data_IF_646102044108
#
_entry.id   IF_646102044108
#
_cell.length_a   1.000
_cell.length_b   1.000
_cell.length_c   1.000
_cell.angle_alpha   90.00
_cell.angle_beta   90.00
_cell.angle_gamma   90.00
#
_symmetry.space_group_name_H-M   'P 1'
#
loop_
_entity.id
_entity.type
_entity.pdbx_description
1 polymer ?
#
# COMPACT_ATOMS: atom_id res chain seq x y z
N UNK A 1 30.14 19.00 9.25
CA UNK A 1 29.29 19.39 10.11
C UNK A 1 27.98 19.93 9.61
N UNK A 2 27.18 18.79 10.02
CA UNK A 2 25.64 18.84 9.62
C UNK A 2 25.11 19.53 10.83
N UNK A 3 24.41 20.20 10.96
CA UNK A 3 23.71 21.64 12.08
C UNK A 3 22.41 20.33 11.76
N UNK A 4 22.11 20.01 13.01
CA UNK A 4 20.17 19.13 13.23
C UNK A 4 19.57 20.44 13.49
N UNK A 5 18.61 21.34 12.64
CA UNK A 5 17.34 21.92 13.52
C UNK A 5 16.63 20.83 13.87
N UNK A 6 16.51 20.83 15.15
CA UNK A 6 15.03 20.31 15.95
C UNK A 6 14.42 21.12 15.65
N UNK A 7 12.96 20.24 15.07
CA UNK A 7 11.77 21.33 15.16
C UNK A 7 11.24 20.60 16.29
N UNK A 8 10.37 22.06 16.57
CA UNK A 8 10.02 21.43 17.98
C UNK A 8 8.26 21.15 17.37
N UNK A 9 7.87 20.55 18.20
CA UNK A 9 6.32 19.87 18.70
C UNK A 9 5.62 20.58 19.21
N UNK A 10 4.68 21.47 18.97
CA UNK A 10 3.83 22.60 19.76
C UNK A 10 3.43 21.27 21.37
N UNK A 11 3.24 21.73 22.37
CA UNK A 11 2.81 20.79 23.61
C UNK A 11 1.17 20.77 23.77
N UNK A 12 0.81 19.70 24.01
CA UNK A 12 -0.49 19.07 23.74
C UNK A 12 -1.24 19.96 24.79
N UNK A 13 -2.33 20.22 24.04
CA UNK A 13 -3.75 21.08 24.40
C UNK A 13 -4.55 20.30 25.47
N UNK A 14 -4.19 20.68 26.65
CA UNK A 14 -4.66 20.65 28.02
C UNK A 14 -6.55 19.89 27.46
N UNK A 15 -6.53 18.99 28.12
CA UNK A 15 -8.20 18.48 27.97
C UNK A 15 -9.25 18.90 28.87
N UNK A 16 -9.83 19.84 27.84
CA UNK A 16 -10.91 20.45 28.91
C UNK A 16 -12.07 19.06 28.80
N UNK A 17 -12.41 19.17 30.50
CA UNK A 17 -13.17 18.04 30.99
C UNK A 17 -14.72 18.35 30.23
N UNK A 18 -15.24 17.10 29.25
CA UNK A 18 -16.67 17.40 28.91
C UNK A 18 -17.30 16.83 29.69
N UNK A 19 -18.06 17.54 30.68
CA UNK A 19 -18.86 17.21 31.40
C UNK A 19 -20.24 16.10 30.80
N UNK A 20 -20.31 15.30 31.19
CA UNK A 20 -21.15 14.39 30.96
C UNK A 20 -23.16 15.25 30.94
N UNK A 21 -23.22 15.30 29.90
CA UNK A 21 -24.37 15.12 29.40
C UNK A 21 -25.31 14.15 28.30
N UNK A 22 -25.75 13.57 29.59
CA UNK A 22 -27.45 12.80 29.26
C UNK A 22 -27.02 11.54 28.17
N UNK A 23 -26.97 10.74 29.43
CA UNK A 23 -27.71 8.98 28.68
C UNK A 23 -29.16 9.51 27.68
N UNK A 24 -28.74 9.65 26.63
CA UNK A 24 -29.79 9.07 25.87
C UNK A 24 -29.69 8.16 26.08
N UNK A 25 -30.95 8.00 26.03
CA UNK A 25 -31.75 6.68 26.02
C UNK A 25 -31.71 5.92 24.44
N UNK A 26 -30.20 4.99 23.79
CA UNK A 26 -30.12 4.61 22.70
C UNK A 26 -31.52 3.36 22.80
N UNK A 27 -33.02 4.15 21.96
CA UNK A 27 -33.90 3.21 22.01
C UNK A 27 -33.40 1.86 21.11
N UNK A 28 -33.44 0.52 21.71
CA UNK A 28 -33.25 -0.20 20.66
C UNK A 28 -33.52 -0.21 19.37
N UNK A 29 -32.40 0.32 17.98
CA UNK A 29 -32.52 0.96 16.60
C UNK A 29 -32.74 -0.96 16.87
N UNK A 30 -34.10 -1.27 15.82
CA UNK A 30 -34.60 -2.31 15.55
C UNK A 30 -33.43 -2.95 14.91
N UNK A 31 -33.43 -3.74 14.92
CA UNK A 31 -31.84 -4.94 14.24
C UNK A 31 -32.93 -5.02 12.80
N UNK A 32 -32.17 -4.25 11.68
CA UNK A 32 -32.58 -4.56 10.70
C UNK A 32 -32.08 -6.25 10.16
N UNK A 33 -33.41 -7.48 10.00
CA UNK A 33 -32.36 -8.32 9.51
C UNK A 33 -31.96 -8.50 8.33
N UNK A 34 -30.61 -9.32 8.05
CA UNK A 34 -29.52 -9.45 6.46
C UNK A 34 -30.73 -9.33 5.60
N UNK A 35 -31.86 -9.98 5.38
CA UNK A 35 -33.12 -10.21 4.20
C UNK A 35 -33.61 -8.61 4.02
N UNK A 36 -34.08 -8.39 4.76
CA UNK A 36 -34.32 -6.58 4.47
C UNK A 36 -33.63 -5.87 4.11
N UNK A 37 -32.53 -5.88 5.09
CA UNK A 37 -31.43 -4.51 4.32
C UNK A 37 -30.97 -4.86 2.92
N UNK A 38 -30.49 -6.67 2.35
CA UNK A 38 -30.39 -6.45 0.78
C UNK A 38 -31.46 -6.26 -0.09
N UNK A 39 -32.92 -6.30 0.56
CA UNK A 39 -34.18 -6.64 -0.25
C UNK A 39 -34.20 -4.86 -0.41
N UNK A 40 -33.69 -3.98 0.24
CA UNK A 40 -33.78 -2.59 0.37
C UNK A 40 -32.81 -1.97 -0.21
N UNK A 41 -31.51 -2.30 -0.07
CA UNK A 41 -30.51 -2.19 -1.14
C UNK A 41 -30.61 -2.25 -2.91
N UNK A 42 -31.23 -3.31 -2.94
CA UNK A 42 -31.25 -4.04 -4.38
C UNK A 42 -32.45 -3.52 -4.65
N UNK A 43 -33.63 -2.92 -3.61
CA UNK A 43 -34.82 -2.06 -4.36
C UNK A 43 -34.24 -0.61 -4.78
N UNK A 44 -33.05 -0.09 -4.30
CA UNK A 44 -32.98 1.06 -4.38
C UNK A 44 -32.24 1.46 -5.78
N UNK A 45 -32.17 2.57 -6.92
CA UNK A 45 -31.81 2.59 -8.17
C UNK A 45 -30.64 3.04 -7.63
N UNK A 46 -29.79 3.38 -6.51
CA UNK A 46 -28.61 4.21 -6.60
C UNK A 46 -27.56 2.75 -6.76
N UNK A 47 -28.45 1.49 -6.04
CA UNK A 47 -27.51 0.19 -6.10
C UNK A 47 -27.21 -0.50 -7.42
N UNK A 48 -28.11 -0.24 -8.16
CA UNK A 48 -28.31 -1.05 -9.81
C UNK A 48 -27.58 -0.69 -10.61
N UNK A 49 -27.13 -2.29 -10.96
CA UNK A 49 -25.85 -2.04 -12.07
C UNK A 49 -25.77 -0.66 -13.35
N UNK A 50 -26.84 -0.47 -13.30
CA UNK A 50 -27.15 0.44 -14.63
C UNK A 50 -26.27 1.95 -13.94
N UNK A 51 -26.10 2.18 -12.91
CA UNK A 51 -25.42 3.16 -11.89
C UNK A 51 -24.56 2.83 -11.71
N UNK A 52 -23.65 1.84 -11.63
CA UNK A 52 -22.49 1.05 -11.62
C UNK A 52 -21.19 1.27 -12.39
N UNK A 53 -21.36 2.32 -12.86
CA UNK A 53 -19.88 2.75 -14.00
C UNK A 53 -18.78 2.83 -13.09
N UNK A 54 -17.77 1.63 -13.38
CA UNK A 54 -16.55 1.29 -13.11
C UNK A 54 -15.47 2.71 -13.23
N UNK A 55 -14.93 3.44 -12.65
CA UNK A 55 -13.76 4.09 -13.08
C UNK A 55 -13.36 3.83 -13.88
N UNK A 56 -13.12 4.59 -15.15
CA UNK A 56 -12.13 4.41 -16.48
C UNK A 56 -11.35 4.61 -16.22
N UNK A 57 -10.71 3.57 -17.14
CA UNK A 57 -8.88 3.10 -17.04
C UNK A 57 -8.63 3.91 -18.62
N UNK A 58 -6.99 3.74 -18.57
CA UNK A 58 -6.54 5.18 -19.05
C UNK A 58 -5.72 4.28 -20.37
N UNK A 59 -5.47 2.92 -20.15
CA UNK A 59 -5.09 1.75 -20.92
C UNK A 59 -3.76 1.92 -20.72
N UNK A 60 -2.91 2.17 -19.66
CA UNK A 60 -1.53 2.25 -19.52
C UNK A 60 -1.83 1.05 -18.14
N UNK A 61 -0.74 0.59 -18.18
CA UNK A 61 -0.63 -1.02 -16.78
C UNK A 61 0.54 0.20 -15.64
N UNK A 62 0.05 -0.51 -15.13
CA UNK A 62 0.78 0.36 -13.50
C UNK A 62 1.77 -0.40 -13.17
N UNK A 63 2.81 0.75 -13.34
CA UNK A 63 4.08 0.01 -12.96
C UNK A 63 4.86 0.45 -11.30
N UNK A 64 5.89 -0.23 -11.43
CA UNK A 64 6.52 -0.79 -9.80
C UNK A 64 6.66 1.05 -9.13
N UNK A 65 7.43 1.77 -9.92
CA UNK A 65 7.28 3.21 -9.35
C UNK A 65 6.45 4.07 -10.54
N UNK A 66 6.60 5.74 -10.13
CA UNK A 66 6.26 6.40 -11.71
C UNK A 66 4.47 6.04 -11.86
N UNK A 67 3.72 6.32 -11.41
CA UNK A 67 2.46 5.83 -11.67
C UNK A 67 1.63 7.15 -11.45
N UNK A 68 0.42 7.63 -12.32
CA UNK A 68 0.11 8.89 -12.59
C UNK A 68 -0.58 9.61 -11.20
N UNK A 69 -0.10 9.27 -10.15
CA UNK A 69 0.46 10.18 -8.28
C UNK A 69 -1.35 10.67 -8.17
N UNK A 70 -2.70 10.17 -9.03
CA UNK A 70 -3.69 10.79 -8.22
C UNK A 70 -4.36 10.08 -7.17
N UNK A 71 -3.30 9.47 -6.11
CA UNK A 71 -3.98 9.23 -4.76
C UNK A 71 -5.02 8.72 -4.25
N UNK A 72 -5.85 7.94 -5.60
CA UNK A 72 -7.20 7.43 -5.58
C UNK A 72 -6.91 6.32 -4.82
N UNK A 73 -6.09 5.54 -4.90
CA UNK A 73 -5.72 3.98 -3.97
C UNK A 73 -5.41 4.58 -2.58
N UNK A 74 -5.28 5.39 -2.19
CA UNK A 74 -5.07 5.74 -0.26
C UNK A 74 -6.58 5.84 0.01
N UNK A 75 -7.66 6.40 -0.45
CA UNK A 75 -9.08 6.53 0.44
C UNK A 75 -9.62 5.39 -0.31
N UNK A 76 -9.46 5.08 -1.66
CA UNK A 76 -9.97 3.77 -1.83
C UNK A 76 -10.07 2.22 -0.78
N UNK A 77 -8.59 2.61 0.08
CA UNK A 77 -8.50 0.91 0.82
C UNK A 77 -8.98 1.23 2.02
N UNK A 78 -9.94 0.39 2.50
CA UNK A 78 -10.67 0.28 3.60
C UNK A 78 -10.03 0.00 4.90
N UNK A 79 -8.61 -0.76 4.79
CA UNK A 79 -7.44 -0.89 6.02
C UNK A 79 -6.52 -0.23 6.02
N UNK A 80 -6.44 1.33 5.15
CA UNK A 80 -5.46 1.73 5.06
C UNK A 80 -3.69 1.16 4.78
N UNK A 81 -3.85 0.29 3.73
CA UNK A 81 -2.92 -0.34 3.46
C UNK A 81 -1.77 0.26 2.16
N UNK A 82 -2.41 1.13 1.70
CA UNK A 82 -1.27 1.78 0.88
C UNK A 82 -1.02 2.94 1.69
N UNK A 83 0.08 3.55 1.02
CA UNK A 83 0.73 4.76 1.50
C UNK A 83 1.65 5.29 0.67
N UNK A 84 1.87 6.84 0.76
CA UNK A 84 2.59 7.42 -0.20
C UNK A 84 3.76 7.67 0.73
N UNK A 85 5.18 7.60 0.11
CA UNK A 85 6.21 7.53 0.72
C UNK A 85 7.42 8.90 -0.46
N UNK A 86 8.29 9.50 -0.01
CA UNK A 86 9.21 10.64 -0.72
C UNK A 86 10.15 9.72 -1.62
N UNK A 87 10.88 9.64 -2.40
CA UNK A 87 11.87 8.96 -2.68
C UNK A 87 12.84 10.08 -3.35
N UNK A 88 13.83 10.01 -3.37
CA UNK A 88 15.11 10.69 -4.07
C UNK A 88 14.85 10.27 -5.58
N UNK A 89 14.43 10.98 -7.04
CA UNK A 89 14.67 10.43 -8.51
C UNK A 89 15.68 9.43 -8.59
N UNK A 90 15.69 8.35 -9.01
CA UNK A 90 16.90 7.39 -9.26
C UNK A 90 16.59 7.29 -10.76
N UNK A 91 17.88 6.63 -11.14
CA UNK A 91 18.11 5.76 -12.44
C UNK A 91 19.62 4.76 -12.75
N UNK A 92 19.37 4.11 -12.84
CA UNK A 92 20.52 2.98 -13.11
C UNK A 92 20.31 1.82 -14.10
N UNK A 93 21.39 1.79 -14.70
CA UNK A 93 21.62 0.34 -15.12
C UNK A 93 21.90 -1.16 -14.87
N UNK A 94 21.20 -1.63 -14.55
CA UNK A 94 21.46 -2.95 -13.89
C UNK A 94 21.88 -4.13 -14.78
N UNK A 95 22.69 -5.30 -14.09
CA UNK A 95 23.01 -6.68 -15.03
C UNK A 95 22.45 -7.66 -14.54
N UNK A 96 21.73 -8.44 -15.45
CA UNK A 96 21.22 -9.69 -15.19
C UNK A 96 22.22 -11.12 -15.08
N UNK A 97 22.13 -12.19 -14.02
CA UNK A 97 22.81 -13.44 -14.60
C UNK A 97 21.90 -14.46 -14.55
N UNK A 98 22.40 -15.29 -15.34
CA UNK A 98 21.78 -16.48 -16.05
C UNK A 98 22.85 -17.56 -14.90
N UNK A 99 22.03 -18.90 -14.52
CA UNK A 99 23.07 -20.19 -13.48
C UNK A 99 22.86 -20.58 -14.74
N UNK A 100 24.11 -21.17 -15.06
CA UNK A 100 24.45 -21.95 -16.00
C UNK A 100 25.51 -23.00 -15.42
N UNK A 101 25.39 -24.27 -15.14
CA UNK A 101 26.18 -25.07 -14.47
C UNK A 101 26.76 -24.77 -13.11
N UNK A 102 25.78 -24.52 -12.26
CA UNK A 102 26.29 -23.67 -10.98
C UNK A 102 27.11 -22.30 -11.08
N UNK A 103 27.50 -21.44 -12.36
CA UNK A 103 28.03 -20.12 -11.78
C UNK A 103 27.21 -19.08 -12.86
N UNK A 104 26.96 -18.39 -12.13
CA UNK A 104 26.58 -17.33 -13.12
C UNK A 104 26.80 -16.75 -13.93
N UNK A 105 26.36 -16.49 -15.18
CA UNK A 105 26.59 -15.92 -16.34
C UNK A 105 26.04 -14.73 -16.50
N UNK A 106 26.05 -13.53 -17.12
CA UNK A 106 26.42 -12.08 -17.17
C UNK A 106 25.42 -12.77 -18.44
N UNK A 107 23.76 -11.65 -18.49
CA UNK A 107 23.07 -11.76 -19.23
C UNK A 107 22.53 -10.31 -19.38
N UNK A 108 22.56 -9.48 -20.40
CA UNK A 108 21.88 -8.21 -20.31
C UNK A 108 20.85 -7.69 -19.61
N UNK A 109 20.99 -7.19 -18.62
CA UNK A 109 20.05 -6.30 -17.91
C UNK A 109 19.48 -5.72 -18.39
N UNK A 110 18.78 -4.04 -17.60
CA UNK A 110 18.03 -3.60 -18.15
C UNK A 110 18.15 -2.25 -17.29
N UNK A 111 17.40 -1.53 -17.50
CA UNK A 111 17.47 0.26 -16.98
C UNK A 111 16.40 -0.05 -15.85
N UNK A 112 16.46 0.36 -14.55
CA UNK A 112 15.97 0.95 -13.48
C UNK A 112 15.80 2.64 -13.19
N UNK A 113 14.21 3.38 -12.82
CA UNK A 113 14.06 4.87 -13.52
C UNK A 113 12.84 5.02 -12.89
N UNK A 114 13.46 5.88 -11.60
CA UNK A 114 12.12 6.29 -10.56
C UNK A 114 12.35 8.21 -10.88
N UNK A 115 11.28 8.42 -11.66
CA UNK A 115 11.40 9.97 -12.00
C UNK A 115 10.77 10.64 -10.59
N UNK A 116 9.74 10.54 -10.32
CA UNK A 116 8.65 11.30 -9.78
C UNK A 116 8.81 10.90 -7.92
N UNK A 117 8.91 11.95 -7.41
CA UNK A 117 9.38 12.10 -5.32
C UNK A 117 8.68 11.35 -4.95
N UNK A 118 6.93 11.51 -5.41
CA UNK A 118 6.18 11.05 -4.96
C UNK A 118 5.48 9.91 -5.25
N UNK A 119 5.52 8.54 -4.48
CA UNK A 119 5.92 7.00 -4.59
C UNK A 119 4.50 6.53 -3.57
N UNK A 120 4.42 5.48 -4.78
CA UNK A 120 3.48 4.69 -3.44
C UNK A 120 4.03 3.31 -2.93
N UNK A 121 3.15 2.41 -2.23
CA UNK A 121 3.17 1.54 -1.75
C UNK A 121 2.17 0.94 -0.85
N UNK A 122 2.47 -0.44 -0.65
CA UNK A 122 1.36 -0.62 0.58
C UNK A 122 1.99 -1.98 1.44
N UNK A 123 1.38 -1.64 2.75
CA UNK A 123 1.51 -2.15 3.86
C UNK A 123 0.76 -3.50 4.44
N UNK A 124 1.91 -5.21 3.76
CA UNK A 124 1.19 -5.82 3.60
C UNK A 124 0.33 -6.16 4.97
N UNK A 125 0.79 -6.15 6.13
CA UNK A 125 0.15 -6.80 7.26
C UNK A 125 -1.39 -6.20 7.45
N UNK A 126 -1.59 -5.00 6.75
CA UNK A 126 -2.81 -4.54 6.60
C UNK A 126 -3.91 -4.61 5.59
N UNK A 127 -3.27 -5.05 3.94
CA UNK A 127 -3.94 -5.48 3.21
C UNK A 127 -4.33 -6.93 2.99
N UNK A 128 -6.08 -6.99 2.50
CA UNK A 128 -6.81 -7.91 2.59
C UNK A 128 -6.65 -8.52 1.43
N UNK A 129 -6.18 -8.38 -0.10
CA UNK A 129 -6.37 -8.20 -1.35
C UNK A 129 -7.82 -8.06 -1.87
N UNK A 130 -8.83 -7.08 -0.77
CA UNK A 130 -10.17 -6.83 -1.60
C UNK A 130 -10.40 -6.16 -3.12
N UNK A 131 -8.93 -5.47 -3.55
CA UNK A 131 -8.83 -5.19 -5.13
C UNK A 131 -9.53 -4.15 -5.51
N UNK A 132 -10.08 -3.48 -3.86
CA UNK A 132 -10.51 -1.75 -4.21
C UNK A 132 -9.85 -0.85 -5.07
N UNK A 133 -8.41 -0.64 -4.81
CA UNK A 133 -7.05 -0.09 -4.97
C UNK A 133 -7.05 -0.24 -6.65
N UNK A 134 -7.04 -1.49 -7.19
CA UNK A 134 -6.98 -1.06 -8.47
C UNK A 134 -8.60 -1.43 -9.20
N UNK A 135 -10.04 -1.42 -8.76
CA UNK A 135 -11.22 -0.82 -9.08
C UNK A 135 -10.62 0.71 -9.18
N UNK A 136 -10.71 1.69 -8.57
CA UNK A 136 -10.37 2.82 -8.45
C UNK A 136 -9.02 3.44 -9.13
N UNK A 137 -7.93 2.98 -9.10
CA UNK A 137 -6.86 3.28 -10.12
C UNK A 137 -6.74 3.47 -11.74
N UNK A 138 -6.68 4.63 -11.82
CA UNK A 138 -7.00 4.74 -13.52
C UNK A 138 -6.19 3.87 -14.31
N UNK A 139 -4.90 3.25 -13.71
CA UNK A 139 -4.00 2.34 -14.49
C UNK A 139 -4.51 0.91 -13.97
N UNK A 140 -3.85 -0.07 -14.64
CA UNK A 140 -4.13 -1.42 -15.04
C UNK A 140 -3.12 -2.05 -14.38
N UNK A 141 -3.94 -3.13 -13.03
CA UNK A 141 -2.42 -3.54 -12.67
C UNK A 141 -2.84 -3.73 -10.95
N UNK A 142 -3.04 -2.87 -10.47
CA UNK A 142 -3.76 -2.68 -9.18
C UNK A 142 -2.47 -2.19 -8.19
N UNK A 143 -3.03 -1.42 -7.65
CA UNK A 143 -1.44 -0.69 -6.41
C UNK A 143 -1.19 -2.41 -5.53
N UNK A 144 -2.26 -2.77 -4.82
CA UNK A 144 -1.81 -4.09 -4.23
C UNK A 144 -1.08 -4.98 -4.47
N UNK A 145 -0.67 -5.20 -6.08
CA UNK A 145 -0.05 -6.14 -7.02
C UNK A 145 1.36 -5.66 -7.43
N UNK A 146 1.23 -4.24 -8.12
CA UNK A 146 2.16 -3.90 -8.86
C UNK A 146 3.20 -3.51 -7.93
N UNK A 147 2.98 -2.51 -6.93
CA UNK A 147 3.55 -1.66 -6.07
C UNK A 147 4.44 -1.94 -5.17
N UNK A 148 5.69 -1.60 -4.79
CA UNK A 148 5.90 -2.26 -3.88
C UNK A 148 5.80 -2.39 -2.17
N UNK A 149 5.96 -3.61 -1.57
CA UNK A 149 5.05 -4.03 -0.62
C UNK A 149 6.45 -4.55 0.56
N UNK A 150 5.62 -3.79 1.89
CA UNK A 150 6.45 -3.48 3.15
C UNK A 150 6.14 -4.66 4.02
N UNK A 151 6.69 -5.18 4.93
CA UNK A 151 6.26 -5.77 6.14
C UNK A 151 6.30 -5.13 7.21
N UNK A 152 5.88 -5.42 8.31
CA UNK A 152 5.81 -4.50 9.57
C UNK A 152 6.99 -5.73 10.64
N UNK A 153 7.32 -6.74 10.06
CA UNK A 153 8.49 -7.32 10.84
C UNK A 153 8.91 -8.80 10.09
N UNK A 154 9.63 -9.13 10.73
CA UNK A 154 10.17 -10.60 9.99
C UNK A 154 9.64 -11.72 10.10
N UNK A 155 9.00 -11.61 10.95
CA UNK A 155 7.90 -13.03 11.35
C UNK A 155 6.56 -12.94 10.32
N UNK A 156 5.98 -12.05 9.82
CA UNK A 156 5.57 -11.66 9.05
C UNK A 156 5.74 -11.41 7.46
N UNK A 157 6.89 -11.24 7.06
CA UNK A 157 7.32 -11.79 5.92
C UNK A 157 8.06 -12.91 5.94
N UNK A 158 8.50 -13.68 6.60
CA UNK A 158 8.88 -15.39 6.30
C UNK A 158 7.33 -16.01 6.39
N UNK A 159 6.31 -15.68 7.03
CA UNK A 159 5.18 -16.50 7.32
C UNK A 159 4.67 -16.13 6.07
N UNK A 160 4.34 -15.27 5.15
CA UNK A 160 4.14 -15.04 3.57
C UNK A 160 4.91 -15.35 3.11
N UNK A 161 5.90 -16.35 2.70
CA UNK A 161 6.60 -16.83 1.46
C UNK A 161 6.41 -16.80 0.48
N UNK A 162 5.36 -16.33 0.08
CA UNK A 162 4.20 -16.99 -1.59
C UNK A 162 4.47 -15.31 -1.74
N UNK A 163 4.46 -13.80 -1.02
CA UNK A 163 4.49 -13.24 -1.66
C UNK A 163 5.95 -12.66 -1.91
N UNK A 164 6.28 -11.14 -2.93
CA UNK A 164 7.30 -10.57 -3.06
C UNK A 164 6.75 -9.41 -2.04
N UNK A 165 8.38 -8.75 -1.30
CA UNK A 165 8.22 -7.94 -0.90
C UNK A 165 9.04 -7.66 0.21
N UNK A 166 9.66 -6.57 0.80
CA UNK A 166 10.39 -6.52 1.94
C UNK A 166 10.43 -6.03 3.20
N UNK A 167 10.97 -6.19 4.02
CA UNK A 167 10.87 -5.96 5.31
C UNK A 167 12.66 -5.32 5.74
N UNK A 168 12.24 -4.27 6.51
CA UNK A 168 13.44 -2.98 6.23
C UNK A 168 13.10 -2.95 8.71
N UNK A 169 14.87 -2.81 8.53
CA UNK A 169 14.73 -2.90 10.10
C UNK A 169 16.43 -1.89 10.11
N UNK A 170 15.78 -0.82 10.99
CA UNK A 170 17.28 0.02 11.37
C UNK A 170 17.34 -0.38 12.54
N UNK A 171 18.75 -0.46 13.08
CA UNK A 171 19.58 -0.76 14.25
C UNK A 171 21.08 0.22 14.49
N UNK A 172 20.90 1.03 15.23
CA UNK A 172 22.15 1.42 15.39
C UNK A 172 22.52 2.35 14.38
N UNK A 173 21.88 2.64 13.11
CA UNK A 173 21.84 3.88 12.24
C UNK A 173 22.36 2.97 11.41
N UNK A 174 22.72 1.32 11.13
CA UNK A 174 22.36 0.60 10.27
C UNK A 174 20.90 0.06 9.85
N UNK A 175 21.00 0.26 8.53
CA UNK A 175 19.60 -0.47 8.06
C UNK A 175 20.36 -2.02 7.66
N UNK A 176 18.65 -3.29 7.88
CA UNK A 176 19.54 -4.36 7.01
C UNK A 176 18.02 -4.61 6.32
N UNK A 177 17.71 -4.95 5.04
CA UNK A 177 16.78 -5.20 4.41
C UNK A 177 16.55 -6.71 4.18
N UNK A 178 15.62 -7.14 4.18
CA UNK A 178 14.88 -8.67 4.03
C UNK A 178 14.01 -8.32 2.45
N UNK A 179 14.22 -8.95 1.32
CA UNK A 179 13.45 -8.92 0.73
C UNK A 179 12.99 -9.86 -0.44
N UNK A 180 11.83 -10.12 -1.03
CA UNK A 180 11.99 -11.48 -1.78
C UNK A 180 11.64 -10.68 -3.04
N UNK A 181 11.95 -11.16 -4.23
CA UNK A 181 11.13 -11.36 -5.59
C UNK A 181 11.43 -12.40 -6.53
N UNK A 182 10.38 -12.60 -7.18
CA UNK A 182 10.15 -13.75 -8.11
C UNK A 182 10.42 -15.46 -7.01
N UNK A 183 9.70 -15.15 -5.18
CA UNK A 183 10.09 -15.71 -4.96
C UNK A 183 11.49 -16.38 -4.09
N UNK A 184 12.47 -15.32 -4.70
CA UNK A 184 14.10 -15.73 -4.10
C UNK A 184 13.81 -14.62 -2.94
N UNK A 185 14.58 -14.88 -1.84
CA UNK A 185 14.68 -13.97 -1.05
C UNK A 185 16.16 -13.68 -0.93
N UNK A 186 16.44 -12.82 -0.18
CA UNK A 186 17.72 -11.44 -0.05
C UNK A 186 17.83 -10.72 1.05
N UNK A 187 18.91 -10.90 1.47
CA UNK A 187 19.27 -9.98 2.55
C UNK A 187 20.38 -8.93 2.37
N UNK A 188 20.18 -7.58 2.49
CA UNK A 188 20.90 -6.52 2.49
C UNK A 188 21.48 -6.03 3.75
N UNK A 189 22.71 -5.61 3.56
CA UNK A 189 23.32 -4.83 5.46
C UNK A 189 24.23 -3.55 4.77
#
# INVERSE_FOLDING_TARGET
SISRSASAYPPAARRTSLRSRSTARVTATAMIDAATAVARATADPRYRGESLRPPRKIGRRLGLFDCVNCDKCLPACPNDANFAYEAEPFSGDYESFRVEGGRPVPVPGGRVEARERHQIATFQDFCNDCGNCDTFCPEDGGPYVEKPRFFGSLEAWRQQAGRDGFYVRTREGADTMWGRLGGVAYRLE
#
